data_IF_113756977906
#
_entry.id   IF_113756977906
#
_cell.length_a   1.000
_cell.length_b   1.000
_cell.length_c   1.000
_cell.angle_alpha   90.00
_cell.angle_beta   90.00
_cell.angle_gamma   90.00
#
_symmetry.space_group_name_H-M   'P 1'
#
loop_
_entity.id
_entity.type
_entity.pdbx_description
1 polymer ?
#
# COMPACT_ATOMS: atom_id res chain seq x y z
N UNK A 1 2.60 1.13 8.11
CA UNK A 1 3.08 -0.22 7.53
C UNK A 1 2.81 -1.38 8.74
N UNK A 2 2.21 -1.20 9.81
CA UNK A 2 1.78 -2.16 10.71
C UNK A 2 0.91 -3.52 9.91
N UNK A 3 -0.05 -2.65 9.34
CA UNK A 3 -1.83 -3.48 8.54
C UNK A 3 -1.33 -3.84 7.20
N UNK A 4 -0.51 -3.25 6.74
CA UNK A 4 0.07 -3.78 5.30
C UNK A 4 1.45 -4.77 5.56
N UNK A 5 1.81 -5.36 6.56
CA UNK A 5 3.03 -6.46 6.97
C UNK A 5 1.86 -7.59 7.29
N UNK A 6 0.94 -6.98 8.33
CA UNK A 6 -0.18 -8.25 8.53
C UNK A 6 -0.65 -9.19 7.85
N UNK A 7 -1.28 -8.30 6.58
CA UNK A 7 -2.10 -8.78 5.09
C UNK A 7 -1.16 -9.41 4.56
N UNK A 8 0.29 -9.08 4.58
CA UNK A 8 1.51 -9.66 3.43
C UNK A 8 1.62 -11.35 4.50
N UNK A 9 1.56 -11.04 5.57
CA UNK A 9 1.47 -11.97 6.51
C UNK A 9 0.50 -13.10 6.26
N UNK A 10 -0.51 -12.67 6.56
CA UNK A 10 -1.94 -13.25 6.25
C UNK A 10 -1.69 -13.88 4.73
N UNK A 11 -1.77 -13.05 3.82
CA UNK A 11 -1.86 -13.55 2.21
C UNK A 11 -0.77 -13.75 1.39
N UNK A 12 -0.06 -12.79 1.57
CA UNK A 12 1.09 -12.43 0.95
C UNK A 12 1.81 -13.61 0.70
N UNK A 13 2.11 -14.58 2.18
CA UNK A 13 3.08 -15.40 2.33
C UNK A 13 2.13 -16.89 1.52
N UNK A 14 1.09 -16.78 1.60
CA UNK A 14 0.21 -18.05 1.29
C UNK A 14 0.14 -18.13 -0.61
N UNK A 15 0.10 -17.11 -1.10
CA UNK A 15 0.48 -16.44 -2.60
C UNK A 15 1.16 -16.74 -3.14
N UNK A 16 2.66 -16.34 -2.29
CA UNK A 16 4.22 -16.75 -3.09
C UNK A 16 3.95 -18.57 -2.31
N UNK A 17 3.77 -19.25 -1.81
CA UNK A 17 3.70 -20.74 -1.56
C UNK A 17 2.93 -21.53 -3.02
N UNK A 18 1.90 -20.83 -3.44
CA UNK A 18 1.02 -21.41 -4.23
C UNK A 18 1.85 -20.79 -5.61
N UNK A 19 2.19 -19.72 -6.09
CA UNK A 19 3.29 -19.89 -6.76
C UNK A 19 3.99 -20.81 -7.10
N UNK A 20 5.19 -20.77 -6.29
CA UNK A 20 5.74 -22.44 -5.78
C UNK A 20 5.52 -23.62 -6.29
N UNK A 21 4.34 -24.10 -5.99
CA UNK A 21 3.86 -24.95 -5.66
C UNK A 21 2.98 -25.05 -7.58
N UNK A 22 2.52 -24.05 -7.55
CA UNK A 22 2.46 -23.75 -9.33
C UNK A 22 3.67 -24.22 -10.47
N UNK A 23 4.39 -23.78 -9.80
CA UNK A 23 6.02 -24.07 -10.73
C UNK A 23 6.39 -25.46 -10.89
N UNK A 24 5.95 -25.86 -9.68
CA UNK A 24 6.88 -27.58 -9.18
C UNK A 24 5.99 -28.39 -10.24
N UNK A 25 4.86 -28.20 -10.20
CA UNK A 25 3.23 -28.80 -11.76
C UNK A 25 3.78 -28.39 -12.91
N UNK A 26 4.25 -27.58 -13.04
CA UNK A 26 3.51 -27.11 -14.85
C UNK A 26 5.49 -26.47 -15.34
N UNK A 27 5.77 -26.05 -14.66
CA UNK A 27 7.67 -25.73 -14.69
C UNK A 27 7.98 -24.05 -15.82
N UNK A 28 6.77 -23.71 -15.62
CA UNK A 28 6.97 -22.33 -16.42
C UNK A 28 7.73 -21.39 -15.52
N UNK A 29 8.72 -20.83 -15.54
CA UNK A 29 9.51 -20.14 -15.03
C UNK A 29 8.80 -18.56 -15.39
N UNK A 30 8.22 -18.34 -16.29
CA UNK A 30 8.08 -16.54 -16.85
C UNK A 30 6.57 -16.76 -15.66
N UNK A 31 5.87 -17.83 -15.45
CA UNK A 31 4.94 -17.73 -14.58
C UNK A 31 4.76 -17.23 -13.39
N UNK A 32 6.61 -17.90 -12.75
CA UNK A 32 6.43 -17.96 -11.20
C UNK A 32 6.85 -16.53 -11.13
N UNK A 33 8.05 -15.88 -12.28
CA UNK A 33 8.80 -14.66 -11.86
C UNK A 33 7.26 -13.12 -11.88
N UNK A 34 6.41 -13.88 -12.70
CA UNK A 34 5.29 -12.44 -13.19
C UNK A 34 4.60 -13.07 -11.61
N UNK A 35 4.23 -13.66 -11.00
CA UNK A 35 3.51 -14.08 -9.63
C UNK A 35 4.18 -13.93 -8.88
N UNK A 36 5.47 -13.74 -8.27
CA UNK A 36 6.06 -13.06 -7.53
C UNK A 36 6.47 -12.06 -7.39
N UNK A 37 6.56 -11.20 -8.47
CA UNK A 37 6.54 -9.57 -8.58
C UNK A 37 5.50 -8.92 -8.38
N UNK A 38 4.53 -9.43 -8.84
CA UNK A 38 3.18 -9.02 -8.45
C UNK A 38 2.79 -9.03 -7.03
N UNK A 39 2.75 -10.12 -6.32
CA UNK A 39 2.84 -10.23 -4.92
C UNK A 39 3.90 -9.12 -4.18
N UNK A 40 4.99 -9.08 -4.69
CA UNK A 40 5.97 -8.23 -4.14
C UNK A 40 5.86 -6.55 -4.30
N UNK A 41 5.06 -6.43 -5.32
CA UNK A 41 5.17 -4.99 -6.16
C UNK A 41 3.91 -4.45 -4.87
N UNK A 42 2.36 -5.26 -4.89
CA UNK A 42 1.35 -5.01 -4.32
C UNK A 42 2.08 -4.36 -2.69
N UNK A 43 2.86 -5.80 -1.96
CA UNK A 43 3.21 -5.07 -0.52
C UNK A 43 3.94 -3.70 -0.86
N UNK A 44 4.90 -3.21 -2.18
CA UNK A 44 5.50 -2.49 -2.04
C UNK A 44 4.34 -1.09 -1.85
N UNK A 45 3.16 -0.72 -2.85
CA UNK A 45 2.54 -0.54 -2.59
C UNK A 45 1.48 -0.47 -1.68
N UNK A 46 0.93 -1.22 -1.01
CA UNK A 46 0.91 -1.32 0.30
C UNK A 46 1.04 -0.15 1.27
N UNK A 47 2.45 -0.73 1.43
CA UNK A 47 3.02 -0.16 2.04
C UNK A 47 3.35 1.43 2.36
N UNK A 48 3.64 1.86 1.15
CA UNK A 48 3.83 3.59 0.64
C UNK A 48 2.23 4.19 0.96
N UNK A 49 1.09 3.70 0.29
CA UNK A 49 0.28 4.22 0.98
C UNK A 49 -0.18 3.98 2.17
N UNK A 50 -0.46 3.33 3.23
CA UNK A 50 -0.26 3.17 4.45
C UNK A 50 0.43 4.15 5.03
N UNK A 51 1.76 4.63 4.60
CA UNK A 51 2.91 5.13 5.32
C UNK A 51 2.50 6.78 4.89
N UNK A 52 2.12 7.02 3.52
CA UNK A 52 1.28 8.58 3.34
C UNK A 52 0.04 8.64 4.21
N UNK A 53 -0.82 7.93 4.30
CA UNK A 53 -2.35 7.93 5.45
C UNK A 53 -1.30 7.94 6.66
N UNK A 54 -0.45 7.43 7.76
CA UNK A 54 -0.15 7.49 8.88
C UNK A 54 0.59 9.18 8.61
N UNK A 55 0.86 9.35 7.98
CA UNK A 55 1.25 10.99 8.11
C UNK A 55 0.31 11.91 7.93
N UNK A 56 -0.70 11.51 7.01
CA UNK A 56 -1.94 12.46 6.84
C UNK A 56 -2.57 12.46 8.09
N UNK A 57 -3.07 11.27 8.75
CA UNK A 57 -3.45 11.19 10.08
C UNK A 57 -2.43 12.14 11.53
N UNK A 58 -1.32 11.81 11.12
CA UNK A 58 -0.32 12.93 11.89
C UNK A 58 -0.70 13.84 11.93
N UNK A 59 -0.36 14.85 10.61
CA UNK A 59 -0.60 15.86 10.07
C UNK A 59 -2.04 16.79 10.92
N UNK A 60 -3.15 15.75 10.58
CA UNK A 60 -4.31 16.10 10.78
C UNK A 60 -4.82 16.32 12.63
N UNK A 61 -3.79 15.22 13.32
CA UNK A 61 -4.11 15.27 14.55
C UNK A 61 -3.32 16.30 15.27
N UNK A 62 -2.03 16.97 14.94
CA UNK A 62 -1.50 18.17 14.91
C UNK A 62 -1.85 19.28 15.86
N UNK A 63 -2.43 19.58 17.39
CA UNK A 63 -3.05 20.44 18.00
C UNK A 63 -2.85 21.75 17.33
N UNK A 64 -0.98 22.02 16.72
CA UNK A 64 -0.73 23.53 16.38
C UNK A 64 -1.35 24.22 15.10
N UNK A 65 -1.26 22.68 14.49
CA UNK A 65 -1.97 22.74 12.87
C UNK A 65 -3.58 22.99 13.32
N UNK A 66 -4.52 21.95 13.86
CA UNK A 66 -6.13 22.77 14.71
C UNK A 66 -6.30 23.74 14.88
N UNK A 67 -5.05 24.66 15.44
CA UNK A 67 -5.36 25.93 15.92
C UNK A 67 -5.92 26.64 14.79
N UNK A 68 -5.27 26.44 13.71
CA UNK A 68 -4.82 27.16 11.96
C UNK A 68 -5.66 27.30 11.23
N UNK A 69 -5.80 25.33 10.95
CA UNK A 69 -6.75 25.11 9.60
C UNK A 69 -7.66 24.19 10.23
N UNK A 70 -8.69 24.75 9.26
CA UNK A 70 -10.07 23.48 9.18
C UNK A 70 -9.74 22.58 7.92
N UNK A 71 -10.41 21.00 8.57
CA UNK A 71 -10.62 20.58 7.31
C UNK A 71 -11.42 20.43 6.67
N UNK A 72 -11.47 20.53 5.40
CA UNK A 72 -12.38 20.89 4.22
C UNK A 72 -13.28 19.25 4.29
N UNK A 73 -12.28 18.55 3.97
CA UNK A 73 -12.64 17.06 3.42
C UNK A 73 -11.31 16.34 3.63
N UNK A 74 -12.00 14.89 3.19
CA UNK A 74 -10.73 13.29 2.71
C UNK A 74 -11.52 12.88 1.72
N UNK A 75 -10.02 13.13 0.01
CA UNK A 75 -10.29 12.38 -0.52
C UNK A 75 -9.47 11.00 -0.73
N UNK A 76 -10.14 10.23 -1.71
CA UNK A 76 -9.04 9.19 -2.37
C UNK A 76 -8.21 10.04 -3.41
N UNK A 77 -7.12 9.79 -3.33
CA UNK A 77 -6.42 10.07 -4.55
C UNK A 77 -5.39 9.20 -4.53
N UNK A 78 -5.01 9.24 -6.02
CA UNK A 78 -4.39 7.99 -7.00
C UNK A 78 -2.89 9.50 -7.31
N UNK A 79 -1.73 8.09 -7.20
CA UNK A 79 -0.42 8.99 -7.36
C UNK A 79 0.46 8.02 -8.04
N UNK A 80 1.00 8.28 -9.34
CA UNK A 80 1.87 7.33 -9.87
C UNK A 80 3.03 7.65 -9.66
N UNK A 81 3.65 6.13 -9.57
CA UNK A 81 5.06 5.84 -9.35
C UNK A 81 5.76 4.84 -9.79
N UNK A 82 6.92 4.81 -9.76
CA UNK A 82 7.80 3.40 -10.54
C UNK A 82 7.79 2.17 -10.07
N UNK A 83 6.72 2.23 -8.73
CA UNK A 83 6.48 0.83 -8.73
C UNK A 83 4.68 0.43 -9.13
N UNK A 84 4.01 1.54 -9.34
CA UNK A 84 3.04 1.40 -10.02
C UNK A 84 1.91 2.39 -9.02
N UNK A 85 0.40 2.46 -9.42
CA UNK A 85 -0.42 3.59 -8.89
C UNK A 85 -0.80 3.01 -7.38
N UNK A 86 -0.15 4.16 -7.00
CA UNK A 86 -1.00 4.51 -5.75
C UNK A 86 -1.94 4.78 -5.06
N UNK A 87 -3.09 4.10 -4.06
CA UNK A 87 -4.40 4.90 -4.03
C UNK A 87 -4.27 4.59 -2.77
N UNK A 88 -4.72 6.17 -1.70
CA UNK A 88 -4.43 6.52 -0.84
C UNK A 88 -5.53 7.70 -0.23
N UNK A 89 -5.86 7.86 0.97
CA UNK A 89 -6.70 9.06 1.68
C UNK A 89 -6.05 9.92 1.90
N UNK A 90 -6.35 11.10 1.71
CA UNK A 90 -5.73 12.67 1.84
C UNK A 90 -6.56 13.66 1.87
N UNK A 91 -6.38 14.22 3.59
CA UNK A 91 -6.90 15.02 3.95
C UNK A 91 -6.45 16.32 3.46
N UNK A 92 -7.82 17.43 3.01
CA UNK A 92 -7.69 18.71 2.18
C UNK A 92 -7.83 19.67 3.56
N UNK A 93 -7.40 21.18 3.83
CA UNK A 93 -6.93 22.01 4.81
C UNK A 93 -6.90 22.80 4.34
N UNK A 94 -7.83 23.64 4.80
CA UNK A 94 -8.23 25.27 4.58
C UNK A 94 -7.67 26.27 5.75
N UNK A 95 -7.07 27.45 5.72
CA UNK A 95 -6.71 28.30 6.94
C UNK A 95 -7.26 29.79 6.26
#
# INVERSE_FOLDING_TARGET
MFNSIQQFESEGIKNLRKAEDNFIGQKDLASLESNVKDIVLNLGLNIIAETLENYDKAIKNSPNRKAKWNIVRTDKKELITSLGTICYEKTLYIN
#
